data_IF_785617200124
#
_entry.id   IF_785617200124
#
_cell.length_a   1.000
_cell.length_b   1.000
_cell.length_c   1.000
_cell.angle_alpha   90.00
_cell.angle_beta   90.00
_cell.angle_gamma   90.00
#
_symmetry.space_group_name_H-M   'P 1'
#
loop_
_entity.id
_entity.type
_entity.pdbx_description
1 polymer ?
#
# COMPACT_ATOMS: atom_id res chain seq x y z
N UNK A 1 5.02 4.04 26.52
CA UNK A 1 4.47 4.81 27.31
C UNK A 1 3.70 4.24 28.19
N UNK A 2 2.65 3.33 27.19
CA UNK A 2 1.62 2.54 27.76
C UNK A 2 2.63 1.48 28.51
N UNK A 3 3.35 0.77 28.58
CA UNK A 3 3.91 -0.34 29.13
C UNK A 3 4.56 0.16 30.55
N UNK A 4 4.94 1.53 30.27
CA UNK A 4 5.84 1.88 31.71
C UNK A 4 4.61 2.32 32.39
N UNK A 5 3.32 2.80 32.27
CA UNK A 5 1.88 3.24 33.31
C UNK A 5 1.57 1.51 33.38
N UNK A 6 2.04 0.73 32.72
CA UNK A 6 0.92 -0.47 33.20
C UNK A 6 1.77 -1.47 33.77
N UNK A 7 3.24 -0.88 33.86
CA UNK A 7 4.95 -1.45 34.65
C UNK A 7 4.55 -0.74 36.29
N UNK A 8 3.98 0.54 36.65
CA UNK A 8 3.71 0.81 37.31
C UNK A 8 2.70 0.65 38.17
N UNK A 9 1.30 0.24 37.36
CA UNK A 9 -0.01 -0.20 37.93
C UNK A 9 0.10 -1.32 38.79
N UNK A 10 1.10 -2.50 38.19
CA UNK A 10 1.44 -3.56 38.87
C UNK A 10 2.70 -3.41 39.36
N UNK A 11 2.97 -2.70 40.10
CA UNK A 11 4.16 -2.13 41.28
C UNK A 11 5.68 -2.96 40.22
N UNK A 12 6.73 -2.88 39.16
CA UNK A 12 7.01 -3.59 38.56
C UNK A 12 7.58 -1.85 38.14
N UNK A 13 9.32 -2.11 38.25
CA UNK A 13 10.46 -1.55 37.87
C UNK A 13 10.31 -1.07 36.20
N UNK A 14 10.01 0.47 36.00
CA UNK A 14 10.23 0.18 34.74
C UNK A 14 11.50 0.79 33.81
N UNK A 15 12.07 0.31 32.80
CA UNK A 15 13.36 0.72 32.06
C UNK A 15 12.86 1.17 30.49
N UNK A 16 12.43 2.56 30.61
CA UNK A 16 12.24 3.51 29.35
C UNK A 16 13.61 3.56 28.10
N UNK A 17 13.37 3.53 26.91
CA UNK A 17 14.83 3.12 26.18
C UNK A 17 14.17 4.40 24.43
N UNK A 18 15.69 5.45 24.38
CA UNK A 18 15.60 6.20 23.78
C UNK A 18 15.22 5.88 22.29
N UNK A 19 16.09 4.63 22.11
CA UNK A 19 16.05 3.83 20.32
C UNK A 19 14.56 3.58 20.22
N UNK A 20 13.71 3.63 20.83
CA UNK A 20 12.12 3.40 20.25
C UNK A 20 11.76 4.60 19.99
N UNK A 21 10.08 5.23 19.74
CA UNK A 21 9.21 5.96 19.23
C UNK A 21 9.19 6.89 20.47
N UNK A 22 9.59 6.85 21.69
CA UNK A 22 9.37 7.52 22.88
C UNK A 22 10.58 8.59 22.79
N UNK A 23 10.40 10.03 23.08
CA UNK A 23 11.20 11.16 23.32
C UNK A 23 11.40 10.69 25.04
N UNK A 24 12.69 11.79 25.18
CA UNK A 24 13.04 11.25 26.43
C UNK A 24 11.85 11.97 27.64
N UNK A 25 11.16 12.90 27.19
CA UNK A 25 10.57 13.72 27.99
C UNK A 25 9.01 12.96 28.37
N UNK A 26 8.69 12.44 27.10
CA UNK A 26 7.67 11.29 27.15
C UNK A 26 7.42 10.00 28.24
N UNK A 27 8.74 9.48 28.01
CA UNK A 27 9.32 8.47 29.53
C UNK A 27 9.72 9.13 30.47
N UNK A 28 10.02 10.20 30.73
CA UNK A 28 9.98 10.76 32.20
C UNK A 28 8.38 10.89 32.53
N UNK A 29 7.48 11.88 31.58
CA UNK A 29 6.21 12.26 32.09
C UNK A 29 5.34 10.65 32.49
N UNK A 30 6.03 9.63 31.56
CA UNK A 30 5.48 8.55 31.80
C UNK A 30 5.51 7.48 33.41
N UNK A 31 6.93 8.55 33.84
CA UNK A 31 7.36 7.86 34.85
C UNK A 31 8.49 7.09 35.02
N UNK A 32 8.84 6.33 33.81
CA UNK A 32 10.35 5.54 33.71
C UNK A 32 10.93 5.54 34.97
N UNK A 33 11.56 4.57 35.64
CA UNK A 33 12.79 4.30 36.75
C UNK A 33 13.89 4.71 35.98
N UNK A 34 14.14 4.24 35.08
CA UNK A 34 15.20 4.30 33.84
C UNK A 34 15.09 5.04 32.93
N UNK A 35 15.90 5.45 31.84
CA UNK A 35 16.34 6.16 30.75
C UNK A 35 17.61 5.80 30.24
N UNK A 36 17.33 4.92 29.43
CA UNK A 36 18.73 4.57 28.35
C UNK A 36 18.58 4.88 27.14
N UNK A 37 19.95 5.12 26.55
CA UNK A 37 20.19 6.07 24.95
C UNK A 37 20.18 5.29 23.93
N UNK A 38 20.99 4.06 24.50
CA UNK A 38 21.40 3.11 23.75
C UNK A 38 21.73 1.67 23.88
N UNK A 39 21.53 1.01 23.27
CA UNK A 39 21.73 -0.84 23.65
C UNK A 39 22.51 -1.27 24.54
N UNK A 40 24.14 -0.32 24.38
CA UNK A 40 25.15 -0.70 25.04
C UNK A 40 25.12 -0.54 26.22
N UNK A 41 24.34 0.28 27.04
CA UNK A 41 23.85 1.12 28.24
C UNK A 41 22.62 0.03 28.90
N UNK A 42 21.87 -0.45 27.79
CA UNK A 42 20.88 -1.78 28.26
C UNK A 42 21.81 -2.84 28.33
N UNK A 43 22.84 -3.46 27.77
CA UNK A 43 23.24 -4.44 28.13
C UNK A 43 24.27 -4.19 29.98
N UNK A 44 24.61 -3.28 29.74
CA UNK A 44 25.79 -2.85 31.19
C UNK A 44 24.39 -3.40 32.35
N UNK A 45 23.22 -2.32 32.12
CA UNK A 45 22.38 -2.31 32.89
C UNK A 45 21.63 -3.82 33.83
N UNK A 46 21.36 -4.47 32.75
CA UNK A 46 21.19 -5.52 32.68
C UNK A 46 21.93 -6.70 33.53
N UNK A 47 23.14 -6.44 33.25
CA UNK A 47 24.20 -7.29 33.79
C UNK A 47 24.86 -6.75 35.56
N UNK A 48 24.60 -5.61 35.44
CA UNK A 48 24.58 -4.72 37.00
C UNK A 48 23.00 -5.43 37.71
N UNK A 49 22.11 -6.08 36.90
CA UNK A 49 20.72 -6.15 37.92
C UNK A 49 21.20 -7.95 37.99
N UNK A 50 22.01 -8.51 37.90
CA UNK A 50 22.66 -10.12 37.35
C UNK A 50 21.50 -10.77 36.66
N UNK A 51 21.00 -10.05 35.83
CA UNK A 51 20.43 -10.39 34.51
C UNK A 51 21.75 -11.11 33.92
N UNK A 52 21.94 -12.24 33.01
CA UNK A 52 22.16 -12.29 31.67
C UNK A 52 21.67 -12.09 30.10
N UNK A 53 21.75 -10.92 29.92
CA UNK A 53 21.39 -10.15 28.31
C UNK A 53 21.10 -11.56 27.13
N UNK A 54 21.89 -12.61 27.12
CA UNK A 54 22.63 -13.54 26.34
C UNK A 54 21.07 -14.61 26.29
N UNK A 55 20.11 -14.63 27.80
CA UNK A 55 19.40 -15.77 27.92
C UNK A 55 18.38 -15.25 27.27
N UNK A 56 18.16 -13.44 26.94
CA UNK A 56 16.50 -12.97 26.56
C UNK A 56 16.32 -12.88 25.28
N UNK A 57 15.33 -13.84 25.06
CA UNK A 57 15.02 -13.89 23.57
C UNK A 57 14.39 -12.66 22.69
N UNK A 58 14.11 -11.68 23.26
CA UNK A 58 13.76 -10.35 22.59
C UNK A 58 15.10 -9.36 23.04
N UNK A 59 15.94 -9.53 23.84
CA UNK A 59 17.54 -8.51 23.56
C UNK A 59 17.97 -9.35 22.45
N UNK A 60 18.10 -10.72 22.33
CA UNK A 60 18.68 -10.91 20.97
C UNK A 60 18.19 -10.65 19.38
N UNK A 61 17.18 -9.93 20.19
CA UNK A 61 16.35 -9.06 18.53
C UNK A 61 16.46 -7.80 18.66
N UNK A 62 17.00 -7.49 19.74
CA UNK A 62 17.65 -5.74 19.77
C UNK A 62 19.15 -6.01 19.09
N UNK A 63 19.64 -6.49 19.60
CA UNK A 63 21.45 -6.99 19.25
C UNK A 63 21.16 -7.11 17.84
N UNK A 64 20.14 -8.21 17.00
CA UNK A 64 19.96 -8.23 15.74
C UNK A 64 19.39 -7.12 14.94
N UNK A 65 18.98 -6.11 15.69
CA UNK A 65 18.69 -4.67 15.22
C UNK A 65 19.88 -3.79 15.42
N UNK A 66 21.20 -4.23 16.30
CA UNK A 66 22.23 -3.15 16.45
C UNK A 66 23.54 -4.09 16.35
N UNK A 67 23.50 -5.20 15.80
CA UNK A 67 25.17 -5.56 15.96
C UNK A 67 25.58 -7.00 15.13
N UNK A 68 25.39 -6.46 13.80
CA UNK A 68 26.21 -6.85 12.86
C UNK A 68 27.38 -6.26 12.24
N UNK A 69 29.11 -6.16 12.68
CA UNK A 69 29.75 -6.32 12.20
C UNK A 69 29.64 -6.55 10.61
N UNK A 70 28.82 -5.84 9.75
CA UNK A 70 28.89 -6.30 8.55
C UNK A 70 27.75 -5.70 7.61
N UNK A 71 28.00 -4.96 6.53
CA UNK A 71 27.69 -4.00 6.04
C UNK A 71 26.83 -2.99 6.15
N UNK A 72 26.83 -1.82 6.59
CA UNK A 72 26.07 -0.77 6.69
C UNK A 72 24.61 -1.08 5.91
N UNK A 73 23.53 -2.00 6.31
CA UNK A 73 22.38 -1.32 5.66
C UNK A 73 21.80 0.15 5.04
N UNK A 74 23.02 0.27 3.67
CA UNK A 74 22.68 1.82 3.07
C UNK A 74 21.17 2.01 3.20
N UNK A 75 20.57 3.10 3.60
CA UNK A 75 19.75 4.01 3.80
C UNK A 75 19.26 4.04 2.14
N UNK A 76 17.88 3.75 1.49
CA UNK A 76 17.42 3.50 0.56
C UNK A 76 16.69 5.14 0.39
N UNK A 77 17.75 5.72 -0.63
CA UNK A 77 17.21 7.10 -1.24
C UNK A 77 16.29 7.41 -1.92
N UNK A 78 15.19 8.15 -1.78
CA UNK A 78 13.61 8.33 -1.99
C UNK A 78 13.68 9.58 -2.88
N UNK A 79 13.31 9.37 -4.06
CA UNK A 79 12.96 10.80 -4.92
C UNK A 79 11.40 10.52 -5.33
N UNK A 80 10.92 11.45 -4.80
CA UNK A 80 9.07 11.92 -4.94
C UNK A 80 8.23 11.95 -6.03
N UNK A 81 7.67 11.67 -6.54
CA UNK A 81 6.53 12.67 -7.86
C UNK A 81 5.44 12.58 -7.12
N UNK A 82 4.91 13.70 -7.31
CA UNK A 82 3.49 14.12 -6.87
C UNK A 82 3.76 15.02 -5.34
N UNK A 83 2.73 16.29 -5.07
CA UNK A 83 2.57 16.75 -3.95
C UNK A 83 1.50 16.53 -2.79
N UNK A 84 0.54 15.57 -3.65
CA UNK A 84 -0.78 15.71 -2.82
C UNK A 84 -1.07 15.21 -1.74
N UNK A 85 -1.94 14.95 -1.19
CA UNK A 85 -2.46 14.50 0.26
C UNK A 85 -1.43 13.11 0.47
N UNK A 86 -1.31 12.30 -0.65
CA UNK A 86 -1.43 10.95 -0.11
C UNK A 86 0.28 10.95 -0.04
N UNK A 87 1.17 11.55 -0.83
CA UNK A 87 2.79 12.09 -0.79
C UNK A 87 2.83 12.62 0.68
N UNK A 88 2.24 13.35 0.98
CA UNK A 88 2.50 13.88 2.65
C UNK A 88 2.15 13.16 3.61
N UNK A 89 1.16 12.16 3.50
CA UNK A 89 0.96 10.82 3.76
C UNK A 89 1.81 10.31 3.98
N UNK A 90 2.80 9.91 2.81
CA UNK A 90 3.52 8.43 2.73
C UNK A 90 4.81 9.28 3.46
N UNK A 91 5.60 10.41 3.07
CA UNK A 91 6.36 11.13 4.22
C UNK A 91 6.28 10.81 5.69
N UNK A 92 5.28 11.14 6.00
CA UNK A 92 4.87 11.03 7.71
C UNK A 92 5.07 9.58 8.16
N UNK A 93 4.24 8.99 7.26
CA UNK A 93 4.74 7.29 7.40
C UNK A 93 5.88 6.85 7.78
N UNK A 94 7.36 7.15 6.98
CA UNK A 94 8.05 7.11 7.12
C UNK A 94 9.47 7.76 7.28
N UNK A 95 9.00 8.96 7.69
CA UNK A 95 10.44 10.00 8.11
C UNK A 95 11.24 9.58 8.94
N UNK A 96 10.83 8.41 9.50
CA UNK A 96 11.47 7.79 10.96
C UNK A 96 11.83 6.78 10.50
N UNK A 97 11.68 6.16 9.59
CA UNK A 97 12.22 4.76 8.84
C UNK A 97 13.64 4.70 8.93
N UNK A 98 14.26 3.47 9.28
CA UNK A 98 15.69 3.59 9.64
C UNK A 98 16.36 3.60 8.16
N UNK A 99 15.70 2.78 7.48
CA UNK A 99 16.34 2.36 6.08
C UNK A 99 15.39 3.54 4.85
N UNK A 100 15.01 4.63 4.83
CA UNK A 100 14.16 5.13 4.42
C UNK A 100 14.71 6.73 4.75
N UNK A 101 15.41 7.53 3.51
CA UNK A 101 15.75 9.13 3.49
C UNK A 101 15.12 9.31 2.09
N UNK A 102 14.25 10.78 2.41
CA UNK A 102 13.80 11.81 1.16
C UNK A 102 14.49 12.40 1.09
N UNK A 103 15.00 12.24 -0.20
CA UNK A 103 16.59 13.24 -1.00
C UNK A 103 16.28 14.05 -2.00
N UNK A 104 14.90 13.89 -2.78
CA UNK A 104 14.56 14.34 -3.62
C UNK A 104 13.05 14.44 -3.95
N UNK A 105 12.54 15.63 -4.75
CA UNK A 105 11.09 15.69 -5.07
C UNK A 105 11.16 16.51 -6.39
N UNK A 106 10.02 16.04 -7.27
CA UNK A 106 9.51 15.97 -8.25
C UNK A 106 8.19 16.63 -8.16
N UNK A 107 8.30 17.80 -9.12
CA UNK A 107 6.79 18.37 -9.70
C UNK A 107 6.30 19.03 -10.81
N UNK A 108 5.74 19.17 -11.70
CA UNK A 108 5.42 19.74 -12.55
C UNK A 108 5.94 21.54 -12.96
N UNK A 109 6.45 21.77 -11.53
CA UNK A 109 6.84 23.06 -11.44
C UNK A 109 7.73 23.23 -10.07
N UNK A 110 8.97 23.67 -9.98
CA UNK A 110 9.39 24.00 -8.74
C UNK A 110 9.14 24.44 -7.86
N UNK A 111 8.73 25.30 -7.65
CA UNK A 111 7.75 26.28 -7.02
C UNK A 111 7.00 24.86 -6.07
N UNK A 112 6.19 24.46 -6.36
CA UNK A 112 5.72 23.05 -5.81
C UNK A 112 6.41 22.19 -5.32
N UNK A 113 7.30 21.89 -6.48
CA UNK A 113 8.13 20.65 -5.39
C UNK A 113 8.43 21.37 -4.13
N UNK A 114 9.22 22.84 -4.30
CA UNK A 114 10.11 23.38 -2.84
C UNK A 114 8.82 23.56 -2.20
N UNK A 115 7.47 23.96 -2.16
CA UNK A 115 6.67 24.00 -1.01
C UNK A 115 6.15 22.62 -0.20
N UNK A 116 6.44 21.72 -1.25
CA UNK A 116 5.85 20.37 -0.23
C UNK A 116 7.33 20.09 0.02
N UNK A 117 8.58 20.48 -0.24
CA UNK A 117 9.99 19.67 0.63
C UNK A 117 10.29 20.61 1.87
N UNK A 118 9.51 22.04 2.12
CA UNK A 118 9.56 22.74 2.88
C UNK A 118 9.40 21.84 4.65
N UNK A 119 10.21 22.08 5.38
CA UNK A 119 10.67 21.47 6.53
C UNK A 119 10.95 20.11 6.66
N UNK A 120 11.02 19.49 5.74
CA UNK A 120 11.12 18.25 5.18
C UNK A 120 13.19 17.44 5.27
N UNK A 121 13.74 18.59 5.04
CA UNK A 121 15.31 18.20 5.41
C UNK A 121 15.76 18.98 3.58
N UNK A 122 17.08 18.55 4.01
CA UNK A 122 17.95 18.72 2.84
C UNK A 122 17.38 18.06 1.52
N UNK A 123 16.66 18.20 0.62
CA UNK A 123 16.15 18.10 -0.51
C UNK A 123 16.33 18.71 -2.15
N UNK A 124 17.03 18.00 -3.18
CA UNK A 124 16.97 18.28 -3.97
C UNK A 124 15.61 18.59 -4.97
N UNK A 125 14.88 19.85 -5.97
CA UNK A 125 14.03 19.54 -6.30
C UNK A 125 13.71 19.65 -7.82
N UNK A 126 13.31 19.36 -8.64
CA UNK A 126 13.37 18.97 -10.12
C UNK A 126 11.54 19.30 -10.80
N UNK A 127 12.04 19.84 -11.69
CA UNK A 127 10.37 20.42 -12.78
C UNK A 127 10.56 19.53 -13.94
N UNK A 128 11.72 18.71 -14.10
CA UNK A 128 12.14 18.42 -15.37
C UNK A 128 12.39 16.57 -15.34
N UNK A 129 11.57 15.56 -15.33
CA UNK A 129 11.83 14.19 -15.14
C UNK A 129 12.29 13.48 -15.63
N UNK A 130 13.71 13.82 -16.51
CA UNK A 130 14.64 13.37 -17.36
C UNK A 130 15.70 13.71 -16.20
N UNK A 131 15.96 14.75 -16.13
CA UNK A 131 16.93 15.25 -14.83
C UNK A 131 16.55 14.35 -13.33
N UNK A 132 15.71 14.30 -13.02
CA UNK A 132 15.06 14.02 -11.90
C UNK A 132 15.50 12.39 -11.57
N UNK A 133 15.04 11.67 -12.68
CA UNK A 133 15.10 10.10 -13.02
C UNK A 133 16.78 9.93 -13.15
N UNK A 134 18.11 10.44 -13.61
CA UNK A 134 19.19 10.46 -13.92
C UNK A 134 19.87 11.35 -12.60
N UNK A 135 19.31 11.60 -11.77
CA UNK A 135 19.87 12.71 -10.59
C UNK A 135 21.13 11.05 -9.37
N UNK A 136 21.83 11.10 -9.12
CA UNK A 136 22.72 10.57 -7.87
C UNK A 136 22.41 10.47 -7.07
N UNK A 137 21.28 11.34 -6.67
CA UNK A 137 20.84 11.49 -5.23
C UNK A 137 19.25 10.58 -5.01
N UNK A 138 19.19 9.95 -5.76
CA UNK A 138 18.01 8.92 -5.44
C UNK A 138 18.34 7.17 -6.36
N UNK A 139 17.85 6.70 -5.21
CA UNK A 139 18.09 5.01 -5.68
C UNK A 139 16.73 4.01 -6.11
N UNK A 140 15.28 5.22 -5.38
CA UNK A 140 14.23 4.68 -5.54
C UNK A 140 13.12 5.72 -5.52
N UNK A 141 12.10 5.35 -6.18
CA UNK A 141 10.95 6.52 -6.30
C UNK A 141 9.34 6.44 -5.76
N UNK A 142 9.43 6.88 -5.28
CA UNK A 142 7.45 6.66 -4.75
C UNK A 142 6.91 7.64 -5.65
N UNK A 143 5.83 7.21 -6.84
CA UNK A 143 5.05 7.87 -7.46
C UNK A 143 3.85 7.83 -7.21
N UNK A 144 3.14 9.14 -7.03
CA UNK A 144 2.04 9.50 -6.56
C UNK A 144 1.39 10.62 -7.33
N UNK A 145 1.82 10.65 -8.50
CA UNK A 145 0.98 11.30 -9.55
C UNK A 145 -0.30 10.90 -9.53
N UNK A 146 -0.89 11.32 -11.26
CA UNK A 146 -2.52 10.58 -11.44
C UNK A 146 -2.34 9.45 -12.45
N UNK A 147 -3.10 8.59 -11.99
CA UNK A 147 -3.40 7.01 -12.73
C UNK A 147 -2.66 7.51 -13.88
N UNK A 148 -3.42 8.34 -14.84
CA UNK A 148 -2.86 8.07 -16.59
C UNK A 148 -1.42 8.50 -16.60
N UNK A 149 -0.40 9.33 -15.60
CA UNK A 149 0.88 9.95 -15.51
C UNK A 149 1.80 8.29 -15.03
N UNK A 150 1.42 7.46 -14.61
CA UNK A 150 2.02 6.11 -13.74
C UNK A 150 2.99 5.65 -15.06
N UNK A 151 2.65 4.82 -15.81
CA UNK A 151 2.64 4.57 -16.73
C UNK A 151 4.25 4.68 -17.44
N UNK A 152 4.20 6.52 -18.30
CA UNK A 152 5.11 6.93 -18.88
C UNK A 152 5.92 7.61 -17.58
N UNK A 153 5.72 7.78 -16.54
CA UNK A 153 7.19 8.54 -15.46
C UNK A 153 7.36 7.22 -14.78
N UNK A 154 6.84 5.61 -14.71
CA UNK A 154 7.44 4.80 -14.17
C UNK A 154 8.28 4.14 -15.23
N UNK A 155 8.38 4.10 -16.35
CA UNK A 155 8.82 3.90 -17.32
C UNK A 155 10.25 4.35 -17.89
N UNK A 156 10.29 5.95 -17.49
CA UNK A 156 11.27 6.47 -17.54
C UNK A 156 11.91 6.68 -16.35
N UNK A 157 11.83 6.30 -15.00
CA UNK A 157 12.45 5.89 -14.17
C UNK A 157 13.24 4.62 -13.51
N UNK A 158 12.76 3.66 -14.30
CA UNK A 158 13.10 2.26 -14.53
C UNK A 158 14.25 1.94 -15.68
N UNK A 159 14.21 2.93 -17.03
CA UNK A 159 14.89 2.72 -17.54
C UNK A 159 16.22 3.68 -17.20
N UNK A 160 15.87 4.58 -15.84
CA UNK A 160 16.89 5.05 -15.89
C UNK A 160 17.60 4.65 -14.55
N UNK A 161 17.38 3.37 -14.43
CA UNK A 161 18.22 2.44 -13.46
C UNK A 161 17.30 2.59 -11.38
N UNK A 162 15.53 3.33 -11.65
CA UNK A 162 15.36 3.99 -10.31
C UNK A 162 14.75 2.63 -10.30
N UNK A 163 14.64 1.85 -8.85
CA UNK A 163 13.89 0.94 -8.00
C UNK A 163 12.59 1.88 -8.46
N UNK A 164 11.03 1.26 -8.06
CA UNK A 164 9.73 2.37 -8.44
C UNK A 164 8.81 1.86 -7.37
N UNK A 165 8.20 2.10 -6.36
CA UNK A 165 6.81 2.18 -5.56
C UNK A 165 5.96 2.76 -6.04
N UNK A 166 4.77 2.44 -7.09
CA UNK A 166 4.01 3.27 -7.68
C UNK A 166 2.59 2.85 -7.03
N UNK A 167 1.91 4.30 -6.82
CA UNK A 167 0.59 4.34 -6.34
C UNK A 167 -0.30 3.29 -6.78
N UNK A 168 -1.63 3.13 -6.27
CA UNK A 168 -2.35 2.51 -6.86
C UNK A 168 -3.46 3.03 -7.35
N UNK A 169 -4.33 3.03 -8.68
CA UNK A 169 -3.96 1.88 -9.12
C UNK A 169 -2.86 1.63 -9.80
N UNK A 170 -1.93 0.52 -10.41
CA UNK A 170 -0.63 0.10 -10.92
C UNK A 170 -0.67 1.41 -12.23
N UNK A 171 -1.83 1.35 -12.95
CA UNK A 171 -1.78 2.15 -14.28
C UNK A 171 -2.99 2.41 -14.75
N UNK A 172 -3.44 2.76 -16.00
CA UNK A 172 -4.87 2.74 -16.19
C UNK A 172 -5.00 1.34 -17.33
N UNK A 173 -4.69 0.67 -17.50
CA UNK A 173 -5.37 -0.54 -17.86
C UNK A 173 -3.96 -1.53 -17.86
N UNK A 174 -4.68 -3.36 -17.97
CA UNK A 174 -3.48 -4.51 -18.14
C UNK A 174 -2.35 -4.26 -18.45
N UNK A 175 -2.32 -3.62 -20.07
CA UNK A 175 -1.53 -3.82 -21.20
C UNK A 175 -0.28 -2.37 -20.28
N UNK A 176 -0.12 -1.35 -19.75
CA UNK A 176 0.64 -0.36 -19.77
C UNK A 176 1.09 -1.00 -17.96
N UNK A 177 0.82 -1.50 -17.52
CA UNK A 177 1.60 -2.45 -16.15
C UNK A 177 1.68 -3.74 -16.33
N UNK A 178 1.83 -4.85 -17.45
CA UNK A 178 2.02 -5.72 -18.51
C UNK A 178 3.61 -4.85 -18.61
N UNK A 179 3.95 -3.64 -19.72
CA UNK A 179 5.27 -2.99 -20.20
C UNK A 179 5.88 -2.51 -19.39
N UNK A 180 5.48 -1.97 -18.02
CA UNK A 180 6.17 -1.40 -16.56
C UNK A 180 6.81 -2.64 -15.63
N UNK A 181 6.19 -3.83 -15.75
CA UNK A 181 6.89 -5.08 -15.00
C UNK A 181 7.74 -5.95 -16.02
N UNK A 182 8.01 -5.40 -17.19
CA UNK A 182 8.61 -6.17 -18.16
C UNK A 182 9.86 -5.27 -18.29
N UNK A 183 9.75 -4.15 -18.40
CA UNK A 183 10.72 -3.16 -18.23
C UNK A 183 11.67 -3.76 -16.54
N UNK A 184 10.86 -3.53 -15.74
CA UNK A 184 11.45 -3.77 -14.18
C UNK A 184 12.04 -4.85 -14.51
N UNK A 185 12.19 -6.05 -14.72
CA UNK A 185 12.60 -7.15 -15.33
C UNK A 185 13.98 -7.39 -15.68
N UNK A 186 13.31 -6.55 -17.07
CA UNK A 186 14.77 -6.48 -17.92
C UNK A 186 15.81 -5.73 -17.33
N UNK A 187 15.61 -4.31 -16.42
CA UNK A 187 16.51 -3.93 -15.93
C UNK A 187 17.05 -4.52 -14.29
N UNK A 188 16.21 -5.58 -14.16
CA UNK A 188 16.92 -6.25 -12.86
C UNK A 188 15.97 -5.31 -11.73
N UNK A 189 14.97 -4.56 -11.82
CA UNK A 189 14.60 -4.18 -10.74
C UNK A 189 13.38 -4.05 -9.87
N UNK A 190 13.25 -3.63 -8.72
CA UNK A 190 11.68 -3.92 -7.84
C UNK A 190 11.03 -2.35 -8.92
N UNK A 191 9.93 -3.26 -9.07
CA UNK A 191 8.34 -2.36 -9.34
C UNK A 191 7.06 -2.95 -8.19
N UNK A 192 7.30 -1.89 -7.62
CA UNK A 192 5.51 -2.55 -6.54
C UNK A 192 4.87 -1.84 -6.35
N UNK A 193 3.37 -1.74 -6.65
CA UNK A 193 2.19 -1.43 -6.11
C UNK A 193 2.18 -0.76 -4.90
N UNK A 194 1.61 0.17 -4.94
CA UNK A 194 1.19 0.68 -3.42
C UNK A 194 -0.19 0.47 -3.00
N UNK A 195 -0.09 -0.72 -2.58
CA UNK A 195 -1.50 -1.45 -2.12
C UNK A 195 -1.82 -1.58 -0.47
N UNK A 196 -1.52 -0.75 -0.10
CA UNK A 196 -1.09 -0.48 1.32
C UNK A 196 -2.11 -1.60 1.90
N UNK A 197 -3.43 -1.89 2.34
CA UNK A 197 -4.30 -3.02 2.82
C UNK A 197 -3.44 -4.31 2.23
N UNK A 198 -3.04 -5.04 1.54
CA UNK A 198 -2.38 -6.36 1.67
C UNK A 198 -1.31 -6.28 2.02
N UNK A 199 -0.23 -5.48 2.52
CA UNK A 199 0.82 -5.32 3.21
C UNK A 199 0.98 -4.84 4.82
N UNK A 200 0.04 -4.40 4.71
CA UNK A 200 -0.51 -4.50 6.81
C UNK A 200 -0.16 -5.49 7.01
N UNK A 201 0.67 -5.67 8.52
CA UNK A 201 0.29 -7.06 9.23
C UNK A 201 -0.78 -7.72 9.65
N UNK A 202 -1.98 -7.24 10.22
CA UNK A 202 -3.17 -7.32 10.19
C UNK A 202 -3.83 -8.46 9.15
N UNK A 203 -3.45 -7.89 7.99
CA UNK A 203 -3.89 -8.99 6.77
C UNK A 203 -3.27 -10.57 6.73
N UNK A 204 -1.89 -10.31 7.33
CA UNK A 204 -1.30 -11.67 7.53
C UNK A 204 -1.83 -12.17 8.58
N UNK A 205 -1.93 -11.46 9.78
CA UNK A 205 -2.49 -12.11 10.82
C UNK A 205 -3.80 -12.61 10.97
N UNK A 206 -4.54 -12.21 9.74
CA UNK A 206 -5.60 -12.77 9.87
C UNK A 206 -6.01 -14.17 8.73
N UNK A 207 -5.15 -14.53 7.89
CA UNK A 207 -4.87 -15.71 7.36
C UNK A 207 -5.37 -16.90 7.86
N UNK A 208 -4.26 -17.15 9.02
CA UNK A 208 -4.72 -18.18 9.99
C UNK A 208 -5.81 -18.56 10.29
N UNK A 209 -6.76 -17.67 10.47
CA UNK A 209 -8.09 -17.54 11.09
C UNK A 209 -9.03 -18.29 9.81
N UNK A 210 -9.29 -18.32 8.34
CA UNK A 210 -9.37 -18.62 7.52
C UNK A 210 -9.48 -20.32 7.41
N UNK A 211 -8.38 -20.95 7.59
CA UNK A 211 -8.69 -22.29 8.09
C UNK A 211 -9.72 -22.88 9.12
N UNK A 212 -10.46 -21.97 10.20
CA UNK A 212 -11.00 -22.41 10.59
C UNK A 212 -12.64 -22.00 10.57
N UNK A 213 -12.87 -21.65 9.08
CA UNK A 213 -14.06 -21.31 8.42
C UNK A 213 -14.32 -22.30 7.84
N UNK A 214 -13.39 -23.76 7.54
CA UNK A 214 -14.04 -24.65 6.60
C UNK A 214 -13.97 -24.44 5.29
N UNK A 215 -14.63 -25.32 4.13
CA UNK A 215 -14.71 -24.47 2.80
C UNK A 215 -15.06 -23.62 2.73
N UNK A 216 -14.73 -22.58 2.04
CA UNK A 216 -14.63 -21.49 1.58
C UNK A 216 -15.84 -21.33 0.82
N UNK A 217 -16.95 -20.98 0.87
CA UNK A 217 -18.34 -20.50 -0.24
C UNK A 217 -18.51 -19.45 -0.85
N UNK A 218 -18.29 -18.78 0.26
CA UNK A 218 -18.58 -17.14 -0.34
C UNK A 218 -17.64 -15.92 -0.11
N UNK A 219 -17.21 -15.00 -0.39
CA UNK A 219 -16.91 -13.93 0.09
C UNK A 219 -17.34 -12.63 -0.85
N UNK A 220 -17.99 -11.83 0.54
CA UNK A 220 -18.76 -10.67 -0.07
C UNK A 220 -17.54 -9.54 0.77
N UNK A 221 -16.82 -8.91 -0.39
CA UNK A 221 -15.95 -7.50 0.58
C UNK A 221 -16.39 -6.56 -0.02
N UNK A 222 -16.20 -5.44 0.77
CA UNK A 222 -16.24 -3.96 0.32
C UNK A 222 -16.02 -3.05 0.64
N UNK A 223 -15.82 -1.80 0.13
CA UNK A 223 -15.20 -0.60 0.43
C UNK A 223 -16.15 0.48 -0.29
N UNK A 224 -17.13 0.91 0.92
CA UNK A 224 -18.00 2.18 0.25
C UNK A 224 -17.66 3.05 1.06
N UNK A 225 -17.36 4.27 0.39
CA UNK A 225 -17.20 5.58 1.20
C UNK A 225 -17.72 6.64 0.44
N UNK A 226 -18.54 7.52 0.97
CA UNK A 226 -18.88 8.64 0.54
C UNK A 226 -17.91 9.45 0.32
N UNK A 227 -17.45 9.64 -0.90
CA UNK A 227 -16.84 10.83 -0.90
C UNK A 227 -17.35 12.55 -1.02
N UNK A 228 -16.12 13.55 -0.26
CA UNK A 228 -16.83 15.04 0.12
C UNK A 228 -16.55 15.47 -0.98
N UNK A 229 -15.61 14.89 -2.12
CA UNK A 229 -15.49 14.86 -3.57
C UNK A 229 -17.25 15.23 -4.33
N UNK A 230 -18.01 14.06 -3.58
CA UNK A 230 -19.30 14.08 -4.40
C UNK A 230 -20.10 15.12 -4.80
N UNK A 231 -20.18 16.03 -3.43
CA UNK A 231 -20.75 16.79 -3.28
C UNK A 231 -20.45 18.04 -4.32
N UNK A 232 -19.04 18.51 -4.74
CA UNK A 232 -18.42 19.37 -5.96
C UNK A 232 -19.36 18.54 -6.80
N UNK A 233 -18.87 17.49 -7.52
CA UNK A 233 -19.15 16.90 -8.70
C UNK A 233 -20.79 17.17 -9.29
N UNK A 234 -21.99 17.06 -7.69
CA UNK A 234 -23.75 17.40 -7.74
C UNK A 234 -23.25 18.93 -7.93
N UNK A 235 -22.65 19.70 -7.83
CA UNK A 235 -21.96 20.92 -8.06
C UNK A 235 -21.70 21.56 -9.36
N UNK A 236 -21.25 20.01 -10.15
CA UNK A 236 -20.44 20.42 -11.46
C UNK A 236 -19.12 20.99 -11.29
N UNK A 237 -18.49 21.22 -10.12
CA UNK A 237 -17.56 20.93 -9.95
C UNK A 237 -16.36 19.31 -10.33
N UNK A 238 -15.91 18.91 -11.18
CA UNK A 238 -15.18 17.80 -11.36
C UNK A 238 -13.74 17.77 -10.98
N UNK A 239 -13.47 17.04 -9.37
CA UNK A 239 -12.15 17.10 -9.06
C UNK A 239 -12.08 15.71 -9.41
N UNK A 240 -10.43 15.31 -9.64
CA UNK A 240 -9.72 14.28 -10.04
C UNK A 240 -10.09 13.15 -9.88
N UNK A 241 -10.64 12.62 -8.90
CA UNK A 241 -11.38 11.56 -8.24
C UNK A 241 -12.15 10.70 -9.44
N UNK A 242 -13.15 12.08 -10.20
CA UNK A 242 -13.80 11.72 -10.91
C UNK A 242 -14.06 11.89 -11.98
N UNK A 243 -12.46 12.02 -12.70
CA UNK A 243 -12.17 12.46 -13.99
C UNK A 243 -11.57 11.45 -14.71
N UNK A 244 -12.32 11.00 -16.38
CA UNK A 244 -12.00 10.17 -16.86
C UNK A 244 -10.39 10.16 -17.54
N UNK A 245 -10.35 11.39 -17.94
CA UNK A 245 -8.99 11.91 -18.53
C UNK A 245 -7.95 11.15 -17.79
N UNK A 246 -8.07 11.38 -16.32
CA UNK A 246 -6.75 10.97 -15.32
C UNK A 246 -7.01 9.48 -14.66
N UNK A 247 -7.93 8.97 -15.96
CA UNK A 247 -8.19 7.16 -15.65
C UNK A 247 -8.98 7.42 -14.03
N UNK A 248 -9.68 7.92 -13.50
CA UNK A 248 -9.78 7.44 -12.49
C UNK A 248 -11.61 7.41 -12.24
N UNK A 249 -12.36 6.80 -11.17
CA UNK A 249 -13.81 6.58 -11.16
C UNK A 249 -13.75 5.77 -9.77
N UNK A 250 -14.71 5.66 -9.25
CA UNK A 250 -14.63 4.73 -7.63
C UNK A 250 -13.97 3.28 -7.97
N UNK A 251 -14.29 2.69 -9.14
CA UNK A 251 -13.33 1.30 -8.81
C UNK A 251 -11.58 1.20 -9.28
N UNK A 252 -11.56 2.02 -9.96
CA UNK A 252 -10.11 2.81 -10.33
C UNK A 252 -9.75 3.57 -8.40
N UNK A 253 -10.51 4.01 -7.95
CA UNK A 253 -10.00 4.57 -6.63
C UNK A 253 -10.16 3.74 -5.29
N UNK A 254 -11.25 2.74 -5.41
CA UNK A 254 -11.19 2.45 -3.90
C UNK A 254 -11.84 0.89 -4.47
N UNK A 255 -12.57 0.80 -5.54
CA UNK A 255 -13.07 -0.63 -5.98
C UNK A 255 -11.69 -1.40 -6.05
N UNK A 256 -10.18 -0.88 -6.47
CA UNK A 256 -9.42 -1.80 -6.82
C UNK A 256 -8.34 -2.31 -5.33
N UNK A 257 -9.06 -1.82 -4.54
CA UNK A 257 -8.94 -2.16 -3.07
C UNK A 257 -9.32 -3.75 -2.56
N UNK A 258 -10.75 -3.79 -2.72
CA UNK A 258 -11.74 -4.81 -2.95
C UNK A 258 -11.70 -5.79 -3.88
N UNK A 259 -10.76 -5.62 -5.32
CA UNK A 259 -10.54 -6.14 -5.69
C UNK A 259 -9.05 -7.46 -5.69
N UNK A 260 -7.94 -6.32 -5.27
CA UNK A 260 -6.87 -6.87 -4.89
C UNK A 260 -6.34 -7.85 -3.65
N UNK A 261 -7.74 -7.46 -2.42
CA UNK A 261 -7.61 -8.10 -1.70
C UNK A 261 -8.56 -10.08 -1.70
N UNK A 262 -9.36 -9.58 -3.01
CA UNK A 262 -10.14 -11.15 -3.45
C UNK A 262 -8.84 -11.74 -4.27
N UNK A 263 -8.24 -11.30 -4.72
CA UNK A 263 -7.15 -12.09 -5.80
C UNK A 263 -5.86 -12.48 -4.80
N UNK A 264 -5.68 -11.71 -3.83
CA UNK A 264 -5.06 -12.28 -2.60
C UNK A 264 -4.68 -13.49 -2.17
N UNK A 265 -6.69 -13.48 -1.61
CA UNK A 265 -7.31 -13.99 -0.67
C UNK A 265 -7.59 -15.81 -1.57
N UNK A 266 -7.56 -15.39 -2.89
CA UNK A 266 -8.48 -16.25 -3.24
C UNK A 266 -8.20 -17.00 -4.77
N UNK A 267 -6.72 -16.02 -5.09
CA UNK A 267 -6.12 -15.88 -6.22
C UNK A 267 -7.30 -15.71 -7.68
N UNK A 268 -7.25 -15.70 -8.84
CA UNK A 268 -7.63 -15.00 -10.36
C UNK A 268 -8.78 -15.89 -10.20
N UNK A 269 -9.95 -15.10 -10.10
CA UNK A 269 -11.62 -15.71 -10.57
C UNK A 269 -11.64 -16.29 -12.08
N UNK A 270 -12.38 -17.67 -12.16
CA UNK A 270 -12.45 -18.07 -13.72
C UNK A 270 -13.45 -17.16 -14.42
N UNK A 271 -14.06 -16.56 -14.05
CA UNK A 271 -14.63 -15.58 -15.13
C UNK A 271 -15.60 -14.67 -14.23
N UNK A 272 -16.29 -13.25 -14.63
CA UNK A 272 -16.49 -12.37 -13.93
C UNK A 272 -18.01 -11.56 -14.28
N UNK A 273 -18.77 -10.50 -13.62
CA UNK A 273 -20.06 -10.12 -13.98
C UNK A 273 -19.98 -8.86 -13.22
N UNK A 274 -19.50 -7.72 -14.00
CA UNK A 274 -19.99 -6.39 -13.67
C UNK A 274 -21.36 -5.53 -13.55
N UNK A 275 -21.37 -4.66 -12.80
CA UNK A 275 -22.43 -4.18 -12.38
C UNK A 275 -22.34 -2.19 -11.92
N UNK A 276 -22.42 -1.78 -12.13
CA UNK A 276 -22.47 -0.11 -11.95
C UNK A 276 -23.44 0.92 -12.19
N UNK A 277 -23.35 1.86 -11.31
CA UNK A 277 -23.67 3.44 -11.34
C UNK A 277 -22.72 4.20 -12.38
N UNK A 278 -22.73 4.04 -13.46
CA UNK A 278 -22.18 5.74 -14.00
C UNK A 278 -22.41 7.02 -13.83
N UNK A 279 -21.60 7.70 -13.82
CA UNK A 279 -21.91 9.22 -13.82
C UNK A 279 -21.83 9.94 -14.79
N UNK A 280 -22.80 11.03 -15.29
CA UNK A 280 -22.99 12.04 -16.33
C UNK A 280 -22.08 12.48 -17.27
N UNK A 281 -20.27 12.25 -16.05
CA UNK A 281 -19.43 12.40 -17.46
C UNK A 281 -18.39 11.00 -17.80
N UNK A 282 -19.18 9.59 -17.72
CA UNK A 282 -18.96 8.50 -18.08
C UNK A 282 -17.96 7.34 -17.17
N UNK A 283 -17.88 8.22 -16.14
CA UNK A 283 -16.69 7.27 -14.63
C UNK A 283 -18.18 6.87 -13.98
N UNK A 284 -17.29 5.60 -13.25
CA UNK A 284 -18.47 5.01 -12.29
C UNK A 284 -18.07 6.28 -10.79
N UNK A 285 -19.47 5.89 -10.44
CA UNK A 285 -19.80 6.17 -9.14
C UNK A 285 -20.20 5.02 -7.67
N UNK A 286 -20.34 3.98 -8.30
CA UNK A 286 -20.70 2.47 -7.82
C UNK A 286 -20.62 1.52 -8.76
N UNK A 287 -20.46 0.39 -7.79
CA UNK A 287 -20.64 -1.11 -8.78
C UNK A 287 -20.50 -2.17 -7.45
N UNK A 288 -20.38 -3.84 -8.60
CA UNK A 288 -20.43 -4.67 -7.77
C UNK A 288 -20.06 -5.60 -8.85
N UNK A 289 -18.96 -5.90 -8.78
CA UNK A 289 -18.41 -7.18 -9.63
C UNK A 289 -18.14 -8.59 -8.94
N UNK A 290 -19.40 -9.37 -9.88
CA UNK A 290 -19.49 -10.83 -9.24
C UNK A 290 -18.61 -11.69 -9.51
N UNK A 291 -17.65 -12.58 -8.76
CA UNK A 291 -16.35 -13.11 -9.00
C UNK A 291 -16.75 -14.94 -9.25
N UNK A 292 -17.02 -15.46 -10.29
CA UNK A 292 -17.00 -16.96 -10.05
C UNK A 292 -15.28 -17.61 -10.16
N UNK A 293 -15.86 -18.58 -8.83
CA UNK A 293 -14.08 -19.49 -8.93
C UNK A 293 -15.09 -20.82 -8.81
N UNK A 294 -13.65 -22.13 -9.17
CA UNK A 294 -14.30 -23.27 -9.02
C UNK A 294 -15.42 -24.30 -8.00
N UNK A 295 -14.96 -23.47 -6.84
CA UNK A 295 -16.11 -24.29 -5.64
C UNK A 295 -16.64 -22.66 -4.65
N UNK A 296 -16.60 -21.64 -5.06
CA UNK A 296 -17.05 -20.27 -4.35
C UNK A 296 -17.45 -19.35 -5.16
N UNK A 297 -18.57 -18.62 -4.68
CA UNK A 297 -18.43 -17.11 -5.67
C UNK A 297 -18.21 -15.85 -4.51
N UNK A 298 -17.41 -15.08 -5.39
CA UNK A 298 -16.84 -13.90 -5.04
C UNK A 298 -17.73 -12.53 -4.82
N UNK A 299 -17.82 -11.18 -3.94
CA UNK A 299 -18.42 -10.39 -4.64
C UNK A 299 -17.57 -8.89 -4.05
N UNK A 300 -16.98 -8.03 -5.42
CA UNK A 300 -16.57 -6.91 -4.67
C UNK A 300 -16.85 -6.00 -4.74
N UNK A 301 -17.52 -5.26 -3.99
CA UNK A 301 -18.35 -3.77 -3.90
C UNK A 301 -17.92 -2.72 -3.35
N UNK A 302 -17.92 -1.24 -4.38
CA UNK A 302 -17.27 -0.32 -3.80
C UNK A 302 -18.47 0.60 -4.76
N UNK A 303 -17.81 1.71 -3.80
CA UNK A 303 -19.10 3.19 -4.03
C UNK A 303 -17.93 4.29 -3.41
N UNK A 304 -18.21 5.36 -4.04
CA UNK A 304 -17.75 6.39 -3.71
C UNK A 304 -18.86 7.75 -3.34
N UNK A 305 -19.77 6.82 -3.64
CA UNK A 305 -21.44 7.81 -4.06
C UNK A 305 -22.66 7.72 -2.53
N UNK A 306 -21.88 6.23 -1.72
CA UNK A 306 -22.48 5.89 -0.83
C UNK A 306 -21.76 5.50 0.06
N UNK A 307 -22.13 5.49 1.77
CA UNK A 307 -21.47 4.89 2.64
C UNK A 307 -22.46 3.10 2.73
N UNK A 308 -21.44 2.40 3.31
CA UNK A 308 -22.02 1.23 3.56
C UNK A 308 -21.89 0.73 5.57
N UNK A 309 -22.80 0.58 6.08
CA UNK A 309 -22.44 -0.08 7.50
C UNK A 309 -22.21 -1.23 7.53
N UNK A 310 -22.49 -2.35 6.66
CA UNK A 310 -22.22 -3.99 6.40
C UNK A 310 -21.07 -3.98 6.76
N UNK A 311 -20.28 -4.83 7.43
CA UNK A 311 -19.20 -5.62 7.39
C UNK A 311 -18.42 -6.41 5.87
N UNK A 312 -17.77 -6.54 5.52
CA UNK A 312 -17.15 -7.42 4.36
C UNK A 312 -17.23 -8.85 5.16
N UNK A 313 -17.72 -10.12 4.47
CA UNK A 313 -17.61 -11.63 5.01
C UNK A 313 -17.08 -12.45 4.08
N UNK A 314 -16.53 -13.66 4.93
CA UNK A 314 -16.08 -14.43 4.43
C UNK A 314 -16.61 -15.75 4.96
N UNK A 315 -17.49 -16.47 4.30
CA UNK A 315 -18.35 -17.45 4.72
C UNK A 315 -17.51 -19.41 4.54
N UNK A 316 -17.08 -19.56 5.25
CA UNK A 316 -16.96 -21.16 5.06
C UNK A 316 -18.06 -21.84 5.53
N UNK A 317 -18.06 -23.54 5.60
CA UNK A 317 -18.86 -24.20 6.04
C UNK A 317 -19.12 -24.48 7.24
N UNK A 318 -17.86 -24.10 8.04
CA UNK A 318 -17.61 -24.25 9.83
C UNK A 318 -18.07 -22.84 10.24
N UNK A 319 -17.63 -21.81 9.37
CA UNK A 319 -17.96 -20.55 10.39
C UNK A 319 -17.83 -19.23 9.48
N UNK A 320 -18.01 -18.26 9.57
CA UNK A 320 -18.03 -17.29 9.05
C UNK A 320 -17.33 -15.70 9.41
N UNK A 321 -16.74 -15.02 8.48
CA UNK A 321 -15.41 -14.01 9.29
C UNK A 321 -15.90 -12.77 8.79
N UNK A 322 -16.20 -12.24 9.58
CA UNK A 322 -16.53 -10.63 9.39
C UNK A 322 -15.36 -9.06 9.42
N UNK A 323 -15.17 -8.53 8.79
CA UNK A 323 -14.15 -7.78 8.90
C UNK A 323 -14.95 -6.74 8.55
N UNK A 324 -14.71 -5.95 9.54
CA UNK A 324 -15.13 -4.00 8.97
C UNK A 324 -15.01 -3.48 8.13
N UNK A 325 -13.29 -3.12 7.86
CA UNK A 325 -12.60 -2.61 7.09
C UNK A 325 -11.31 -3.30 6.41
N UNK A 326 -12.18 -3.71 5.39
CA UNK A 326 -11.07 -4.79 4.42
C UNK A 326 -9.75 -3.91 3.99
N UNK A 327 -9.87 -2.82 3.71
CA UNK A 327 -9.33 -1.50 3.54
C UNK A 327 -7.66 -1.31 4.18
N UNK A 328 -7.98 -1.36 5.58
CA UNK A 328 -7.21 -1.14 6.74
C UNK A 328 -7.72 -2.39 8.61
N UNK A 329 -7.66 -3.22 8.08
CA UNK A 329 -8.29 -4.54 8.77
C UNK A 329 -7.94 -4.15 10.26
N UNK A 330 -8.60 -3.86 11.45
CA UNK A 330 -8.35 -3.53 12.63
C UNK A 330 -8.73 -4.64 13.53
N UNK A 331 -10.37 -4.79 13.21
CA UNK A 331 -11.24 -6.06 13.98
C UNK A 331 -11.55 -7.04 12.86
N UNK A 332 -11.66 -8.25 13.45
CA UNK A 332 -12.45 -8.90 12.76
C UNK A 332 -13.65 -10.12 13.88
N UNK A 333 -14.42 -10.64 13.52
CA UNK A 333 -15.32 -11.43 14.23
C UNK A 333 -15.21 -12.63 13.34
N UNK A 334 -15.03 -13.91 14.35
CA UNK A 334 -15.54 -14.90 13.62
C UNK A 334 -16.87 -15.93 14.42
N UNK A 335 -18.07 -15.77 13.38
CA UNK A 335 -19.22 -16.87 14.09
C UNK A 335 -19.79 -17.66 13.52
N UNK A 336 -19.57 -18.66 14.65
CA UNK A 336 -19.69 -20.17 14.27
C UNK A 336 -21.01 -20.78 15.26
N UNK A 337 -22.00 -20.85 15.10
CA UNK A 337 -23.21 -21.68 15.34
C UNK A 337 -23.62 -20.57 16.69
N UNK A 338 -24.11 -19.22 16.01
CA UNK A 338 -23.84 -17.92 17.07
C UNK A 338 -23.06 -17.13 17.85
N UNK A 339 -22.30 -18.46 18.47
CA UNK A 339 -21.01 -18.26 19.32
C UNK A 339 -20.17 -17.32 18.36
N UNK A 340 -19.91 -15.77 18.47
CA UNK A 340 -18.75 -14.49 18.07
C UNK A 340 -17.65 -14.34 18.84
N UNK A 341 -16.56 -14.62 18.25
CA UNK A 341 -15.11 -14.73 18.71
C UNK A 341 -14.77 -12.70 17.80
N UNK A 342 -14.79 -12.17 18.79
CA UNK A 342 -13.44 -11.20 18.40
C UNK A 342 -12.14 -10.88 18.55
N UNK A 343 -11.34 -10.10 17.38
CA UNK A 343 -10.20 -10.44 17.33
C UNK A 343 -9.84 -9.36 17.31
N UNK A 344 -9.03 -8.24 17.85
CA UNK A 344 -8.26 -6.79 17.55
C UNK A 344 -6.75 -7.17 17.27
N UNK A 345 -6.55 -6.36 16.14
CA UNK A 345 -4.96 -6.04 15.41
C UNK A 345 -4.67 -4.60 15.93
N UNK A 346 -3.55 -4.50 16.60
CA UNK A 346 -2.99 -3.38 16.75
C UNK A 346 -1.86 -3.27 15.74
N UNK A 347 -2.17 -2.00 15.02
CA UNK A 347 -1.14 -1.65 13.86
C UNK A 347 -1.03 -0.06 13.82
N UNK A 348 -0.15 0.54 12.86
CA UNK A 348 -0.44 1.66 12.87
C UNK A 348 -1.42 2.71 12.11
N UNK A 349 -1.98 3.87 12.61
CA UNK A 349 -3.14 4.52 11.57
C UNK A 349 -2.48 4.87 10.26
N UNK A 350 -1.40 5.12 10.34
CA UNK A 350 -1.12 4.89 8.91
C UNK A 350 -0.35 4.15 8.21
N UNK A 351 -0.94 3.00 7.68
CA UNK A 351 -0.22 2.02 6.98
C UNK A 351 0.58 2.11 5.75
N UNK A 352 0.94 3.28 5.64
CA UNK A 352 1.57 3.59 4.28
C UNK A 352 3.25 3.03 4.52
N UNK A 353 3.40 3.17 5.55
CA UNK A 353 4.77 2.58 6.04
C UNK A 353 5.15 1.01 5.90
N UNK A 354 4.03 -0.08 6.02
CA UNK A 354 4.69 -1.41 6.02
C UNK A 354 4.63 -1.47 4.24
N UNK A 355 3.84 -0.92 3.45
CA UNK A 355 4.55 -1.40 2.08
C UNK A 355 5.81 -0.58 1.51
N UNK A 356 6.13 0.36 2.28
CA UNK A 356 7.30 0.77 2.23
C UNK A 356 8.89 -0.61 2.51
N UNK A 357 8.23 -0.47 3.90
CA UNK A 357 9.06 -1.50 4.52
C UNK A 357 9.35 -2.89 3.69
N UNK A 358 7.90 -3.61 2.91
CA UNK A 358 8.23 -4.37 1.72
C UNK A 358 9.09 -4.74 0.86
N UNK A 359 8.74 -2.94 -0.23
CA UNK A 359 9.29 -2.64 -1.32
C UNK A 359 10.82 -2.46 -0.57
N UNK A 360 11.33 -1.85 0.52
CA UNK A 360 12.46 -1.56 0.83
C UNK A 360 13.19 -3.33 1.19
N UNK A 361 12.65 -3.74 1.60
CA UNK A 361 12.85 -5.59 1.65
C UNK A 361 13.49 -5.99 0.55
N UNK A 362 12.32 -6.24 -0.54
CA UNK A 362 12.51 -6.43 -1.91
C UNK A 362 13.59 -6.49 -2.38
N UNK A 363 13.99 -5.07 -2.39
CA UNK A 363 15.11 -3.65 -3.01
C UNK A 363 16.53 -4.66 -1.94
N UNK A 364 16.55 -4.99 -0.61
CA UNK A 364 17.60 -5.50 -0.44
C UNK A 364 17.94 -6.87 -0.38
N UNK A 365 16.94 -7.68 -0.78
CA UNK A 365 16.90 -8.93 -0.42
C UNK A 365 16.94 -9.96 -2.29
N UNK A 366 15.95 -8.82 -3.27
CA UNK A 366 15.64 -9.64 -4.53
C UNK A 366 14.39 -10.76 -4.90
N UNK A 367 13.99 -10.62 -3.24
CA UNK A 367 12.96 -11.97 -3.34
C UNK A 367 11.47 -10.92 -2.99
N UNK A 368 9.81 -11.84 -3.44
CA UNK A 368 9.11 -11.64 -2.90
C UNK A 368 8.19 -10.97 -4.10
N UNK A 369 8.83 -10.25 -4.92
CA UNK A 369 8.45 -9.26 -5.51
C UNK A 369 7.32 -10.15 -6.73
N UNK A 370 7.82 -11.08 -7.34
CA UNK A 370 7.14 -12.17 -7.92
C UNK A 370 5.30 -12.13 -7.94
N UNK A 371 5.00 -12.47 -6.43
CA UNK A 371 3.87 -12.56 -6.11
C UNK A 371 3.30 -11.05 -6.50
N UNK A 372 3.74 -10.35 -5.57
CA UNK A 372 2.96 -8.93 -5.96
C UNK A 372 2.47 -8.27 -6.95
N UNK A 373 3.71 -8.88 -8.20
CA UNK A 373 3.46 -8.11 -9.76
C UNK A 373 2.25 -9.68 -10.29
N UNK A 374 2.35 -10.82 -9.41
CA UNK A 374 1.14 -11.77 -9.98
C UNK A 374 -0.58 -11.08 -9.42
N UNK A 375 -0.08 -10.43 -7.89
CA UNK A 375 -1.61 -9.87 -7.45
C UNK A 375 -1.79 -8.25 -8.29
N UNK A 376 -0.63 -7.75 -8.51
CA UNK A 376 -1.17 -6.51 -9.41
C UNK A 376 -1.75 -7.01 -10.85
N UNK A 377 -1.57 -7.70 -11.75
CA UNK A 377 -1.47 -7.90 -12.91
C UNK A 377 -2.88 -8.70 -12.99
N UNK A 378 -3.79 -9.49 -11.99
CA UNK A 378 -4.30 -10.26 -11.71
C UNK A 378 -5.73 -9.22 -11.70
N UNK A 379 -5.35 -8.39 -10.41
CA UNK A 379 -5.82 -6.91 -10.12
C UNK A 379 -6.22 -6.55 -11.68
N UNK A 380 -5.52 -5.74 -11.94
CA UNK A 380 -5.40 -5.37 -13.50
C UNK A 380 -6.15 -5.59 -13.98
N UNK A 381 -6.35 -7.07 -14.53
CA UNK A 381 -7.32 -8.02 -15.71
C UNK A 381 -8.53 -7.74 -14.86
N UNK A 382 -8.99 -8.25 -13.79
CA UNK A 382 -10.18 -7.66 -13.36
C UNK A 382 -11.07 -6.47 -13.87
N UNK A 383 -9.74 -5.57 -13.56
CA UNK A 383 -10.44 -4.15 -13.65
C UNK A 383 -10.91 -3.47 -14.85
N UNK A 384 -9.93 -4.06 -15.60
CA UNK A 384 -10.21 -4.01 -17.36
C UNK A 384 -11.54 -4.41 -17.87
N UNK A 385 -11.39 -5.74 -17.57
CA UNK A 385 -12.85 -6.65 -17.89
C UNK A 385 -13.92 -6.07 -17.29
N UNK A 386 -13.57 -5.30 -16.01
CA UNK A 386 -15.38 -4.65 -15.49
C UNK A 386 -15.56 -3.40 -16.14
N UNK A 387 -14.06 -2.69 -16.30
CA UNK A 387 -14.41 -1.43 -17.09
C UNK A 387 -15.17 -1.66 -18.68
N UNK A 388 -14.70 -3.24 -19.21
CA UNK A 388 -15.02 -3.46 -20.50
C UNK A 388 -16.52 -3.57 -20.45
N UNK A 389 -17.24 -4.37 -19.10
CA UNK A 389 -18.27 -4.66 -19.47
C UNK A 389 -19.49 -3.37 -19.06
N UNK A 390 -19.06 -2.40 -18.01
CA UNK A 390 -19.21 -1.20 -17.62
C UNK A 390 -19.35 0.12 -18.71
N UNK A 391 -18.66 -0.48 -20.10
CA UNK A 391 -18.47 0.58 -20.95
C UNK A 391 -17.80 1.65 -20.60
N UNK A 392 -16.72 1.50 -19.33
CA UNK A 392 -15.56 2.95 -19.43
C UNK A 392 -14.22 2.71 -19.74
N UNK A 393 -14.03 4.11 -20.64
CA UNK A 393 -12.92 4.39 -21.40
C UNK A 393 -12.15 4.94 -21.17
N UNK A 394 -10.68 4.74 -21.16
CA UNK A 394 -10.02 6.26 -20.54
C UNK A 394 -9.54 6.34 -22.21
N UNK A 395 -8.47 7.59 -21.98
CA UNK A 395 -7.86 8.13 -23.06
C UNK A 395 -6.24 7.07 -23.04
N UNK A 396 -6.14 6.58 -22.52
CA UNK A 396 -4.76 5.52 -22.60
C UNK A 396 -5.89 4.13 -23.20
N UNK A 397 -6.64 3.85 -23.18
CA UNK A 397 -6.96 2.58 -23.59
C UNK A 397 -7.22 2.95 -25.53
N UNK A 398 -7.52 3.56 -25.41
CA UNK A 398 -7.36 4.46 -27.29
C UNK A 398 -6.03 4.68 -28.20
N UNK A 399 -5.21 5.05 -27.01
CA UNK A 399 -3.72 5.00 -27.31
C UNK A 399 -2.87 4.08 -27.68
N UNK A 400 -3.58 3.05 -26.86
CA UNK A 400 -3.31 1.41 -27.27
C UNK A 400 -3.91 0.90 -28.22
N UNK A 401 -4.82 0.94 -28.65
CA UNK A 401 -5.48 0.33 -30.02
C UNK A 401 -4.89 1.38 -31.13
N UNK A 402 -4.59 2.43 -31.14
CA UNK A 402 -3.65 3.19 -32.14
C UNK A 402 -2.42 2.60 -32.60
N UNK A 403 -1.93 2.28 -31.54
CA UNK A 403 -0.50 1.54 -32.12
C UNK A 403 -0.51 -0.17 -31.98
N UNK A 404 -1.68 -0.75 -32.09
CA UNK A 404 -1.64 -2.13 -32.21
C UNK A 404 -2.00 -1.97 -33.98
N UNK A 405 -2.81 -0.94 -34.50
CA UNK A 405 -3.30 -0.77 -36.05
C UNK A 405 -2.03 -0.26 -36.77
N UNK A 406 -0.92 0.75 -36.37
CA UNK A 406 0.25 1.11 -36.73
C UNK A 406 0.98 -0.47 -36.65
N UNK A 407 1.49 -1.08 -35.84
CA UNK A 407 1.79 -2.41 -36.07
C UNK A 407 1.66 -2.93 -36.74
N UNK A 408 0.80 -3.59 -37.20
CA UNK A 408 -0.57 -4.32 -37.76
C UNK A 408 -0.38 -3.60 -39.53
N UNK A 409 -0.40 -2.75 -39.34
CA UNK A 409 -0.27 -2.35 -40.77
C UNK A 409 1.46 -2.20 -41.81
N UNK A 410 2.23 -1.90 -40.53
CA UNK A 410 3.67 -2.20 -40.88
C UNK A 410 4.27 -3.71 -40.96
N UNK A 411 3.21 -4.23 -40.40
CA UNK A 411 4.02 -5.89 -40.68
C UNK A 411 3.23 -6.52 -42.01
N UNK A 412 1.94 -6.21 -42.56
CA UNK A 412 1.38 -6.13 -43.70
C UNK A 412 1.80 -5.73 -45.03
N UNK A 413 3.11 -4.53 -44.97
CA UNK A 413 3.79 -3.86 -45.74
C UNK A 413 5.38 -4.43 -45.87
N UNK A 414 5.84 -5.40 -45.19
CA UNK A 414 6.78 -6.02 -44.93
C UNK A 414 6.55 -7.66 -45.48
#
# INVERSE_FOLDING_TARGET
KHDIEGAKLCGLESVGVLYGYGSEEELSKAGADHIIKDVKLLEEYLRKQGENPDNLTWYDRLKGRTGGEGKETKMIRFGMIGTGKIAQKFWQANRYGKDFELTAVYSRTLERAREFGFQKGRLQYFDDLEAFANSDCIDAVYVASPNCCHHDQVMTLLKAGKHVLCEKPMASNLKEAEEMFSEAEKQNLILLEGMRSIYAPSFEKMLPYMESLGKIRRATLQYCQYSSRYDNYKRGIIENAFKPELSNGALMDIGVYVVACMIRLFGAPVSIKASGIKLSNGVDGAGTILMEYPDMIGEAIYSKITDSAMPSQIQGEDASMLVQEIENIKDLRIVRKGVVQSIHFEQSDNILNYETQEFIKMIKTGMGWEKSREITLETMKVLDEARRQLHIVFPADEKSQEKKKQKKTAKEEE
#
